data_IF_942525348715
#
_entry.id   IF_942525348715
#
_cell.length_a   1.000
_cell.length_b   1.000
_cell.length_c   1.000
_cell.angle_alpha   90.00
_cell.angle_beta   90.00
_cell.angle_gamma   90.00
#
_symmetry.space_group_name_H-M   'P 1'
#
loop_
_entity.id
_entity.type
_entity.pdbx_description
1 polymer ?
#
# COMPACT_ATOMS: atom_id res chain seq x y z
N UNK A 1 3.80 18.43 -11.47
CA UNK A 1 3.23 17.57 -12.08
C UNK A 1 3.71 15.79 -11.68
N UNK A 2 5.08 15.72 -11.59
CA UNK A 2 5.37 14.28 -11.84
C UNK A 2 4.31 13.65 -10.08
N UNK A 3 4.50 14.20 -8.95
CA UNK A 3 3.73 13.60 -7.91
C UNK A 3 2.37 13.46 -8.19
N UNK A 4 1.85 14.61 -8.85
CA UNK A 4 0.25 14.20 -9.40
C UNK A 4 -0.03 12.61 -10.49
N UNK A 5 1.23 12.65 -11.37
CA UNK A 5 1.01 11.67 -12.58
C UNK A 5 1.12 10.38 -11.36
N UNK A 6 2.04 10.24 -10.40
CA UNK A 6 2.26 9.03 -9.23
C UNK A 6 1.36 8.86 -8.37
N UNK A 7 0.74 9.78 -8.04
CA UNK A 7 -0.45 9.93 -7.09
C UNK A 7 -1.87 8.96 -7.85
N UNK A 8 -1.88 9.86 -9.35
CA UNK A 8 -3.28 9.28 -9.90
C UNK A 8 -3.04 7.82 -10.85
N UNK A 9 -1.79 7.81 -10.73
CA UNK A 9 -1.19 6.36 -11.08
C UNK A 9 -1.54 4.87 -10.15
N UNK A 10 -1.60 5.56 -8.87
CA UNK A 10 -1.22 4.39 -7.73
C UNK A 10 -2.90 4.39 -7.26
N UNK A 11 -3.19 5.37 -7.86
CA UNK A 11 -5.43 5.35 -7.15
C UNK A 11 -5.90 4.78 -8.33
N UNK A 12 -5.66 4.64 -9.64
CA UNK A 12 -6.18 3.97 -10.70
C UNK A 12 -5.61 2.07 -11.00
N UNK A 13 -4.29 2.16 -9.91
CA UNK A 13 -4.21 0.70 -9.60
C UNK A 13 -5.20 -0.16 -8.54
N UNK A 14 -5.12 1.04 -7.99
CA UNK A 14 -6.42 0.61 -6.33
C UNK A 14 -7.76 0.15 -7.03
N UNK A 15 -8.08 1.16 -8.28
CA UNK A 15 -9.62 0.88 -8.25
C UNK A 15 -9.41 0.01 -9.20
N UNK A 16 -8.66 -0.78 -10.14
CA UNK A 16 -8.33 -1.57 -11.09
C UNK A 16 -8.37 -2.90 -10.04
N UNK A 17 -7.86 -2.66 -8.64
CA UNK A 17 -7.79 -4.16 -7.96
C UNK A 17 -9.01 -4.09 -7.38
N UNK A 18 -9.38 -3.28 -7.06
CA UNK A 18 -11.43 -3.27 -6.62
C UNK A 18 -12.02 -3.90 -7.03
N UNK A 19 -12.10 -3.24 -8.54
CA UNK A 19 -12.87 -3.81 -9.64
C UNK A 19 -12.56 -5.30 -9.80
N UNK A 20 -11.45 -6.09 -10.41
CA UNK A 20 -11.35 -7.01 -10.99
C UNK A 20 -10.96 -8.06 -9.57
N UNK A 21 -10.51 -7.66 -8.67
CA UNK A 21 -9.75 -9.05 -7.32
C UNK A 21 -10.61 -8.71 -6.21
N UNK A 22 -11.28 -8.06 -6.03
CA UNK A 22 -12.23 -8.46 -4.70
C UNK A 22 -13.53 -8.67 -5.17
N UNK A 23 -14.00 -9.98 -5.17
CA UNK A 23 -15.17 -10.50 -5.17
C UNK A 23 -15.40 -10.03 -3.54
N UNK A 24 -16.24 -9.26 -4.25
CA UNK A 24 -17.46 -8.37 -2.95
C UNK A 24 -18.15 -9.64 -2.38
N UNK A 25 -17.53 -10.28 -1.19
CA UNK A 25 -18.19 -11.11 -0.51
C UNK A 25 -19.56 -10.67 -0.04
N UNK A 26 -20.47 -11.33 -0.09
CA UNK A 26 -21.50 -11.12 0.33
C UNK A 26 -22.27 -10.65 1.53
N UNK A 27 -21.46 -10.12 2.12
CA UNK A 27 -21.16 -9.67 3.74
C UNK A 27 -21.41 -7.98 3.14
N UNK A 28 -22.87 -7.31 3.75
CA UNK A 28 -22.92 -5.80 3.52
C UNK A 28 -22.00 -5.37 4.64
N UNK A 29 -21.24 -4.37 3.69
CA UNK A 29 -19.94 -3.64 4.56
C UNK A 29 -21.70 -2.48 5.23
N UNK A 30 -21.39 -1.83 6.30
CA UNK A 30 -22.80 -0.80 6.73
C UNK A 30 -21.66 0.28 6.40
N UNK A 31 -23.15 1.11 5.82
CA UNK A 31 -23.08 2.07 5.35
C UNK A 31 -22.35 3.14 5.46
N UNK A 32 -22.37 3.05 7.35
CA UNK A 32 -21.32 4.30 8.01
C UNK A 32 -19.72 3.98 7.67
N UNK A 33 -19.76 2.91 7.36
CA UNK A 33 -18.42 2.61 7.62
C UNK A 33 -17.62 3.06 5.56
N UNK A 34 -18.62 3.15 4.75
CA UNK A 34 -18.72 3.65 3.44
C UNK A 34 -18.27 4.93 3.22
N UNK A 35 -19.00 5.48 4.27
CA UNK A 35 -19.24 6.59 4.04
C UNK A 35 -17.51 7.62 5.08
N UNK A 36 -17.25 6.92 6.12
CA UNK A 36 -15.96 6.97 7.02
C UNK A 36 -15.05 7.22 5.90
N UNK A 37 -14.96 6.17 5.37
CA UNK A 37 -13.57 5.45 4.22
C UNK A 37 -13.54 6.81 3.26
N UNK A 38 -14.76 6.93 2.48
CA UNK A 38 -15.06 8.08 1.34
C UNK A 38 -14.14 9.24 1.53
N UNK A 39 -15.03 9.84 3.08
CA UNK A 39 -14.70 10.68 3.74
C UNK A 39 -12.90 10.70 4.36
N UNK A 40 -12.57 9.81 4.09
CA UNK A 40 -11.01 9.82 5.19
C UNK A 40 -10.48 10.03 3.42
N UNK A 41 -10.62 8.99 2.71
CA UNK A 41 -9.52 9.07 1.43
C UNK A 41 -9.61 10.54 0.54
N UNK A 42 -10.87 11.29 0.38
CA UNK A 42 -11.30 12.31 -0.20
C UNK A 42 -10.81 13.39 0.28
N UNK A 43 -10.45 13.22 1.85
CA UNK A 43 -10.81 15.03 2.12
C UNK A 43 -8.98 15.07 2.43
N UNK A 44 -8.05 13.88 2.57
CA UNK A 44 -6.84 13.75 2.19
C UNK A 44 -6.17 13.64 0.77
N UNK A 45 -7.08 13.45 -0.17
CA UNK A 45 -6.68 13.97 -1.18
C UNK A 45 -7.12 15.26 -1.60
N UNK A 46 -7.94 15.83 -1.42
CA UNK A 46 -8.25 16.99 -1.32
C UNK A 46 -7.17 18.11 -0.60
N UNK A 47 -6.58 17.73 0.59
CA UNK A 47 -5.76 18.40 1.22
C UNK A 47 -4.10 17.81 0.71
N UNK A 48 -3.60 17.22 0.34
CA UNK A 48 -2.55 16.95 -0.53
C UNK A 48 -2.73 17.50 -1.85
N UNK A 49 -3.91 17.72 -2.18
CA UNK A 49 -3.73 18.29 -4.04
C UNK A 49 -3.77 19.37 -3.63
N UNK A 50 -4.00 20.44 -2.77
CA UNK A 50 -4.29 21.59 -2.01
C UNK A 50 -2.39 22.17 -1.74
N UNK A 51 -1.91 21.00 -1.48
CA UNK A 51 -0.40 21.77 -0.55
C UNK A 51 0.46 21.53 -1.75
N UNK A 52 0.04 20.35 -2.73
CA UNK A 52 1.05 20.32 -4.02
C UNK A 52 0.82 20.93 -5.17
N UNK A 53 -0.40 21.58 -5.51
CA UNK A 53 -0.50 22.11 -6.52
C UNK A 53 -0.60 23.64 -5.69
N UNK A 54 -0.91 24.50 -4.84
CA UNK A 54 -0.54 25.74 -4.48
C UNK A 54 0.54 26.58 -5.12
N UNK A 55 0.11 27.55 -5.26
CA UNK A 55 1.32 28.45 -6.30
C UNK A 55 2.34 28.81 -5.18
N UNK A 56 2.44 28.56 -3.57
CA UNK A 56 3.33 28.88 -2.94
C UNK A 56 3.94 27.26 -2.61
N UNK A 57 4.31 26.87 -3.37
CA UNK A 57 4.13 25.15 -3.18
C UNK A 57 6.10 25.46 -3.30
N UNK A 58 6.75 25.18 -2.59
CA UNK A 58 8.45 25.15 -2.81
C UNK A 58 8.72 23.82 -2.94
N UNK A 59 9.60 24.01 -4.07
CA UNK A 59 10.05 21.85 -4.45
C UNK A 59 10.67 21.73 -3.11
N UNK A 60 11.04 20.22 -3.12
CA UNK A 60 11.77 19.58 -2.17
C UNK A 60 13.01 19.82 -2.19
N UNK A 61 13.48 20.03 -0.48
CA UNK A 61 14.83 20.69 -0.67
C UNK A 61 16.01 19.65 -1.33
N UNK A 62 15.32 18.42 -2.14
CA UNK A 62 16.14 17.51 -2.02
C UNK A 62 16.89 17.42 -3.33
N UNK A 63 18.27 16.80 -3.37
CA UNK A 63 19.19 16.51 -4.73
C UNK A 63 18.41 15.76 -5.56
N UNK A 64 18.29 16.00 -7.39
CA UNK A 64 17.84 15.36 -8.17
C UNK A 64 18.03 13.52 -8.03
N UNK A 65 19.04 13.19 -7.97
CA UNK A 65 19.61 11.89 -8.00
C UNK A 65 18.61 10.92 -6.54
N UNK A 66 18.73 11.56 -5.47
CA UNK A 66 17.86 10.88 -4.09
C UNK A 66 16.41 11.43 -4.69
N UNK A 67 15.87 12.30 -5.43
CA UNK A 67 14.73 12.19 -5.95
C UNK A 67 14.34 11.41 -6.58
N UNK A 68 15.13 10.46 -7.85
CA UNK A 68 14.96 9.88 -8.72
C UNK A 68 15.25 8.38 -8.04
N UNK A 69 15.69 8.10 -7.37
CA UNK A 69 15.73 7.34 -6.42
C UNK A 69 14.41 6.43 -5.42
N UNK A 70 13.80 7.53 -5.28
CA UNK A 70 12.36 7.40 -4.79
C UNK A 70 11.55 7.54 -5.32
N UNK A 71 11.43 7.87 -6.45
CA UNK A 71 10.45 8.04 -7.91
C UNK A 71 10.71 6.49 -8.38
N UNK A 72 12.08 5.44 -8.35
CA UNK A 72 11.77 4.79 -8.50
C UNK A 72 11.67 3.63 -7.76
N UNK A 73 11.65 3.87 -6.35
CA UNK A 73 11.43 3.04 -5.38
C UNK A 73 9.72 3.39 -5.54
N UNK A 74 9.21 4.26 -5.56
CA UNK A 74 7.23 4.40 -5.69
C UNK A 74 6.51 3.42 -6.83
N UNK A 75 8.00 3.46 -7.98
CA UNK A 75 7.31 2.84 -9.13
C UNK A 75 7.39 0.86 -8.96
N UNK A 76 8.77 0.81 -8.35
CA UNK A 76 8.92 -0.83 -8.08
C UNK A 76 7.89 -1.18 -6.84
N UNK A 77 7.40 -0.01 -6.02
CA UNK A 77 6.41 -1.06 -4.91
C UNK A 77 4.91 -1.06 -5.92
N UNK A 78 4.35 -0.22 -6.35
CA UNK A 78 3.55 0.04 -7.60
C UNK A 78 3.37 -1.68 -8.11
N UNK A 79 4.45 -1.75 -8.92
CA UNK A 79 4.67 -2.85 -9.98
C UNK A 79 4.50 -4.32 -8.91
N UNK A 80 5.14 -4.40 -8.13
CA UNK A 80 5.00 -5.18 -7.17
C UNK A 80 3.45 -5.48 -6.78
N UNK A 81 2.84 -4.80 -6.49
CA UNK A 81 1.90 -5.00 -6.08
C UNK A 81 0.73 -5.19 -6.53
N UNK A 82 1.28 -5.20 -7.92
CA UNK A 82 0.52 -5.68 -9.57
C UNK A 82 0.76 -7.12 -9.46
N UNK A 83 2.03 -7.22 -9.50
CA UNK A 83 2.14 -8.44 -9.61
C UNK A 83 2.43 -9.55 -8.76
N UNK A 84 1.82 -8.69 -7.81
CA UNK A 84 1.30 -10.37 -6.77
C UNK A 84 -0.30 -10.16 -6.51
N UNK A 85 -1.14 -9.17 -7.70
CA UNK A 85 -2.28 -8.86 -7.89
C UNK A 85 -2.36 -10.32 -9.02
N UNK A 86 -1.78 -10.48 -9.50
CA UNK A 86 -1.63 -11.80 -10.77
C UNK A 86 -1.53 -13.21 -9.85
N UNK A 87 -0.72 -13.01 -9.17
CA UNK A 87 -0.10 -14.51 -8.62
C UNK A 87 -1.27 -14.72 -7.57
N UNK A 88 -2.41 -13.92 -7.08
CA UNK A 88 -3.37 -14.56 -5.93
C UNK A 88 -5.08 -15.32 -6.59
N UNK A 89 -4.18 -15.32 -7.96
CA UNK A 89 -5.16 -16.60 -8.70
C UNK A 89 -6.27 -17.44 -7.90
N UNK A 90 -7.13 -17.31 -8.30
CA UNK A 90 -8.59 -18.04 -7.71
C UNK A 90 -8.13 -19.43 -6.41
N UNK A 91 -7.23 -20.01 -6.30
CA UNK A 91 -7.36 -21.23 -5.61
C UNK A 91 -6.30 -20.90 -3.67
N UNK A 92 -7.32 -20.97 -3.18
CA UNK A 92 -7.55 -20.77 -1.75
C UNK A 92 -6.04 -21.59 -1.08
N UNK A 93 -5.20 -21.23 -1.20
CA UNK A 93 -3.85 -21.41 -1.19
C UNK A 93 -3.18 -20.01 -0.59
N UNK A 94 -2.08 -20.34 0.69
CA UNK A 94 -1.47 -19.52 0.69
C UNK A 94 -0.02 -18.68 -0.41
N UNK A 95 -0.48 -17.77 -0.89
CA UNK A 95 0.71 -17.60 -1.81
C UNK A 95 1.96 -17.58 -1.41
N UNK A 96 2.84 -18.53 -1.78
CA UNK A 96 4.23 -18.94 -1.54
C UNK A 96 5.20 -18.04 -2.92
N UNK A 97 6.52 -17.20 -2.24
CA UNK A 97 7.31 -17.14 -3.38
C UNK A 97 7.43 -17.65 -4.45
N UNK A 98 7.83 -17.55 -5.54
CA UNK A 98 8.57 -18.05 -6.98
C UNK A 98 9.58 -17.56 -7.36
N UNK A 99 10.01 -17.85 -8.44
CA UNK A 99 11.34 -17.70 -9.26
C UNK A 99 11.14 -16.05 -9.24
N UNK A 100 10.27 -15.15 -9.12
CA UNK A 100 9.85 -13.87 -9.26
C UNK A 100 10.38 -13.06 -7.78
N UNK A 101 11.99 -12.02 -7.47
CA UNK A 101 12.00 -11.58 -6.75
C UNK A 101 11.31 -10.42 -6.37
N UNK A 102 10.25 -10.00 -6.77
CA UNK A 102 9.33 -9.57 -6.42
C UNK A 102 8.30 -10.06 -5.55
N UNK A 103 8.55 -11.45 -5.35
CA UNK A 103 7.52 -12.07 -4.55
C UNK A 103 8.26 -12.84 -3.29
N UNK A 104 9.28 -12.73 -2.69
CA UNK A 104 10.67 -13.34 -1.98
C UNK A 104 10.13 -12.40 -0.98
N UNK A 105 9.31 -11.19 -0.92
CA UNK A 105 8.68 -10.21 0.15
C UNK A 105 7.86 -11.79 1.19
N UNK A 106 6.62 -12.60 0.85
CA UNK A 106 6.21 -13.96 1.28
C UNK A 106 6.83 -14.41 2.13
N UNK A 107 8.57 -14.97 1.62
CA UNK A 107 9.29 -15.56 3.36
C UNK A 107 9.56 -14.42 4.04
N UNK A 108 9.36 -13.57 4.01
CA UNK A 108 9.22 -13.00 5.31
C UNK A 108 8.44 -12.58 6.02
N UNK A 109 7.25 -12.01 5.11
CA UNK A 109 5.87 -11.51 5.78
C UNK A 109 4.19 -12.25 5.20
N UNK A 110 3.45 -12.00 5.92
CA UNK A 110 2.35 -12.98 5.46
C UNK A 110 1.56 -11.98 4.56
N UNK A 111 1.63 -10.45 4.25
CA UNK A 111 1.03 -9.76 4.38
C UNK A 111 1.69 -8.69 3.28
N UNK A 112 2.66 -9.23 2.18
CA UNK A 112 3.35 -8.34 1.74
C UNK A 112 2.95 -7.08 0.51
N UNK A 113 1.30 -7.35 0.04
CA UNK A 113 0.84 -6.29 -0.86
C UNK A 113 0.43 -5.23 0.85
N UNK A 114 0.58 -4.68 1.91
CA UNK A 114 0.29 -3.80 3.02
C UNK A 114 1.75 -3.34 3.03
N UNK A 115 2.74 -4.35 3.07
CA UNK A 115 4.17 -3.59 2.70
C UNK A 115 4.68 -2.66 1.59
N UNK A 116 3.93 -2.92 0.42
CA UNK A 116 4.57 -2.56 -0.85
C UNK A 116 3.86 -1.22 -0.70
N UNK A 117 2.55 -1.30 -0.30
CA UNK A 117 1.69 0.00 -0.39
C UNK A 117 1.88 1.09 0.69
N UNK A 118 2.42 0.23 1.95
CA UNK A 118 3.47 1.84 2.50
C UNK A 118 4.78 2.13 2.34
N UNK A 119 5.25 1.36 1.40
CA UNK A 119 6.42 1.49 0.94
C UNK A 119 6.22 2.84 -0.15
N UNK A 120 5.58 2.32 -1.41
CA UNK A 120 4.68 3.66 -2.14
C UNK A 120 4.61 4.88 -1.26
N UNK A 121 3.45 4.53 -0.15
CA UNK A 121 3.62 6.05 0.55
C UNK A 121 4.63 6.65 1.50
N UNK A 122 5.45 5.92 1.91
CA UNK A 122 6.82 6.29 2.13
C UNK A 122 7.46 6.80 1.18
N UNK A 123 7.76 6.61 -0.06
CA UNK A 123 8.51 6.84 -1.09
C UNK A 123 7.55 8.36 -1.52
N UNK A 124 6.35 8.29 -1.53
CA UNK A 124 5.70 9.73 -1.58
C UNK A 124 5.75 10.53 -0.90
N UNK A 125 5.82 10.13 0.66
CA UNK A 125 6.13 11.27 1.92
C UNK A 125 7.27 12.10 1.52
N UNK A 126 8.57 11.00 0.85
CA UNK A 126 10.27 11.80 1.10
C UNK A 126 9.94 12.41 -0.43
N UNK A 127 9.39 11.97 -1.60
CA UNK A 127 9.25 12.69 -2.67
C UNK A 127 8.83 14.39 -2.49
N UNK A 128 7.65 14.48 -1.84
CA UNK A 128 6.56 15.54 -1.52
C UNK A 128 7.17 16.42 -0.81
N UNK A 129 7.66 16.01 0.42
CA UNK A 129 8.44 16.53 1.10
C UNK A 129 7.14 17.37 2.64
N UNK A 130 5.90 17.41 2.14
CA UNK A 130 4.76 17.41 2.43
C UNK A 130 4.19 16.96 3.61
N UNK A 131 3.63 17.61 4.77
CA UNK A 131 2.92 17.63 6.19
C UNK A 131 2.04 16.28 5.75
N UNK A 132 0.70 16.80 5.02
CA UNK A 132 -0.50 16.17 4.68
C UNK A 132 0.10 14.82 4.03
N UNK A 133 0.96 14.45 3.65
CA UNK A 133 1.37 13.12 3.08
C UNK A 133 2.09 12.29 4.13
N UNK A 134 2.83 12.82 4.44
CA UNK A 134 2.99 12.25 6.14
C UNK A 134 2.52 12.10 6.89
N UNK A 135 1.44 13.04 7.38
CA UNK A 135 0.34 12.38 8.13
C UNK A 135 -0.18 11.36 7.59
N UNK A 136 -1.07 10.80 6.03
CA UNK A 136 -1.61 10.11 5.49
C UNK A 136 -1.21 9.10 5.19
N UNK A 137 0.08 9.36 5.34
CA UNK A 137 1.05 7.75 5.24
C UNK A 137 1.43 7.30 6.66
N UNK A 138 1.35 8.06 8.17
CA UNK A 138 0.86 7.64 8.96
C UNK A 138 0.16 6.83 9.54
N UNK A 139 -1.08 7.45 9.44
CA UNK A 139 -2.43 6.99 9.61
C UNK A 139 -2.69 5.56 8.62
N UNK A 140 -2.58 5.97 7.56
CA UNK A 140 -2.62 4.33 6.75
C UNK A 140 -2.01 3.22 7.00
N UNK A 141 -0.23 3.85 7.46
CA UNK A 141 0.25 2.53 8.34
C UNK A 141 -0.16 1.69 9.47
N UNK A 142 -0.74 2.32 10.30
CA UNK A 142 -1.46 1.96 11.39
C UNK A 142 -2.71 1.27 10.90
N UNK A 143 -3.60 1.77 10.26
CA UNK A 143 -4.82 1.13 10.08
C UNK A 143 -4.45 -0.34 8.76
N UNK A 144 -3.66 -0.16 7.90
CA UNK A 144 -2.57 -1.53 7.15
C UNK A 144 -2.40 -2.48 8.66
N UNK A 145 -1.53 -2.13 9.70
CA UNK A 145 -0.52 -3.02 10.27
C UNK A 145 -1.60 -3.74 11.44
N UNK A 146 -2.95 -3.04 11.66
CA UNK A 146 -3.52 -3.71 12.54
C UNK A 146 -4.55 -4.57 11.47
N UNK A 147 -4.99 -4.83 10.30
CA UNK A 147 -5.58 -5.05 9.12
C UNK A 147 -4.51 -6.54 9.16
N UNK A 148 -3.00 -6.21 8.50
CA UNK A 148 -2.43 -7.32 8.58
C UNK A 148 -2.10 -8.47 9.28
N UNK A 149 -2.09 -7.87 11.17
CA UNK A 149 -2.01 -9.00 12.43
C UNK A 149 -3.55 -9.40 12.26
N UNK A 150 -4.16 -9.49 11.64
CA UNK A 150 -5.91 -9.96 12.09
C UNK A 150 -5.87 -11.12 11.05
N UNK A 151 -5.04 -10.42 9.55
CA UNK A 151 -4.95 -11.67 8.47
C UNK A 151 -4.15 -12.60 8.50
N UNK A 152 -2.79 -12.01 9.63
CA UNK A 152 -2.05 -13.13 10.03
C UNK A 152 -2.92 -14.03 10.42
N UNK A 153 -3.22 -13.56 11.97
CA UNK A 153 -3.39 -14.51 13.07
C UNK A 153 -4.83 -15.40 12.51
N UNK A 154 -5.30 -15.11 11.50
CA UNK A 154 -6.56 -16.37 10.62
C UNK A 154 -5.42 -17.25 9.37
N UNK A 155 -4.19 -16.69 9.30
CA UNK A 155 -3.49 -17.53 8.48
C UNK A 155 -3.13 -18.45 9.39
N UNK A 156 -2.47 -18.04 10.36
CA UNK A 156 -1.65 -19.56 11.56
C UNK A 156 -2.51 -20.43 11.97
N UNK A 157 -4.22 -19.87 12.04
CA UNK A 157 -5.20 -20.79 12.29
C UNK A 157 -5.55 -21.84 11.15
N UNK A 158 -4.82 -21.05 10.29
CA UNK A 158 -5.31 -22.39 8.63
C UNK A 158 -3.80 -23.21 8.47
N UNK A 159 -3.09 -22.78 8.72
CA UNK A 159 -1.69 -23.54 8.31
C UNK A 159 -0.57 -23.18 9.34
N UNK A 160 -0.31 -24.42 10.01
CA UNK A 160 -0.11 -24.53 11.29
C UNK A 160 1.36 -24.42 11.71
N UNK A 161 2.92 -24.88 10.21
CA UNK A 161 4.28 -24.97 10.58
C UNK A 161 4.78 -23.91 10.00
N UNK A 162 4.51 -23.48 8.79
CA UNK A 162 5.76 -22.89 7.82
C UNK A 162 5.29 -21.00 8.55
N UNK A 163 3.74 -20.41 8.73
CA UNK A 163 3.75 -19.25 9.23
C UNK A 163 4.31 -18.81 10.50
N UNK A 164 4.96 -19.64 11.30
CA UNK A 164 5.22 -19.33 12.79
C UNK A 164 6.58 -18.34 12.48
N UNK A 165 7.41 -18.01 11.83
CA UNK A 165 8.26 -17.75 11.58
C UNK A 165 8.43 -16.50 10.47
N UNK A 166 7.50 -15.67 9.90
CA UNK A 166 6.79 -14.68 9.44
C UNK A 166 6.41 -13.83 9.87
N UNK A 167 6.50 -12.55 9.66
CA UNK A 167 6.03 -11.63 10.37
C UNK A 167 4.68 -11.17 9.99
N UNK A 168 3.53 -10.32 10.28
CA UNK A 168 2.37 -9.93 9.96
C UNK A 168 2.55 -9.15 8.47
N UNK A 169 3.52 -7.69 8.64
CA UNK A 169 3.58 -6.87 7.39
C UNK A 169 5.28 -6.13 7.40
N UNK A 170 5.70 -5.96 8.58
CA UNK A 170 7.16 -5.32 8.87
C UNK A 170 8.26 -6.16 8.87
N UNK A 171 9.09 -6.60 8.58
CA UNK A 171 9.43 -8.04 8.74
C UNK A 171 10.57 -7.56 9.81
N UNK A 172 10.54 -8.86 10.74
CA UNK A 172 11.26 -8.13 12.22
C UNK A 172 10.67 -7.79 13.58
N UNK A 173 9.80 -6.36 12.77
CA UNK A 173 8.81 -5.88 13.39
C UNK A 173 7.09 -6.18 13.79
N UNK A 174 6.90 -6.39 12.51
CA UNK A 174 5.60 -6.56 13.11
C UNK A 174 4.71 -7.73 12.33
#
# INVERSE_FOLDING_TARGET
ILACFCHCIHYLRYLLETLFVHKVSAGHTPLKNLIKSCAFYWGFTSWIAYYINHPRYTPPCMNLELYNKYVIKFAICDITDILLYFQKGSNACFPSPNYNPFTWMFFLVSCPNYTYEIGSWISFTVMTQTLPVGIFTLLISIQMSLWAQKKHKNYLKKFNSYIHKKSAMIPFIL
#
